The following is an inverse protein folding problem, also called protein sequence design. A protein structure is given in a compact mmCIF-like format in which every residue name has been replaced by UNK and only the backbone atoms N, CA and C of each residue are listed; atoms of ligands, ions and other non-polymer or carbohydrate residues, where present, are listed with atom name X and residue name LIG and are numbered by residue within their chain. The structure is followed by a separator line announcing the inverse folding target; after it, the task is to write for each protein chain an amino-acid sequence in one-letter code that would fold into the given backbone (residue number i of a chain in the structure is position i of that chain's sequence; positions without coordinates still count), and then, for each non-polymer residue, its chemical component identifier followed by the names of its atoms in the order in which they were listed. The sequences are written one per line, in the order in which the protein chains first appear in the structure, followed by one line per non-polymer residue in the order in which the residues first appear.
data_IF_399182758692
#
_entry.id   IF_399182758692
#
_cell.length_a   1.000
_cell.length_b   1.000
_cell.length_c   1.000
_cell.angle_alpha   90.00
_cell.angle_beta   90.00
_cell.angle_gamma   90.00
#
_symmetry.space_group_name_H-M   'P 1'
#
loop_
_entity.id
_entity.type
_entity.pdbx_description
1 polymer ?
#
# COMPACT_ATOMS: atom_id res chain seq x y z
N UNK A 1 6.58 1.16 17.10
CA UNK A 1 6.87 2.20 15.68
C UNK A 1 7.68 2.32 15.08
N UNK A 2 8.58 1.87 14.20
CA UNK A 2 9.84 1.82 13.93
C UNK A 2 10.09 2.93 12.98
N UNK A 3 11.31 3.37 12.29
CA UNK A 3 11.83 3.91 11.58
C UNK A 3 12.30 3.38 10.10
N UNK A 4 11.48 4.12 8.99
CA UNK A 4 11.72 3.31 7.80
C UNK A 4 12.42 4.32 6.84
N UNK A 5 13.85 4.55 6.47
CA UNK A 5 14.33 5.65 5.78
C UNK A 5 14.32 5.09 4.03
N UNK A 6 13.62 5.73 3.63
CA UNK A 6 13.11 5.55 2.14
C UNK A 6 14.72 6.62 1.57
N UNK A 7 15.34 6.20 0.73
CA UNK A 7 17.05 6.76 0.28
C UNK A 7 16.51 7.59 -1.07
N UNK A 8 15.71 7.04 -1.62
CA UNK A 8 14.96 8.11 -3.26
C UNK A 8 13.79 8.29 -3.29
N UNK A 9 13.24 9.41 -3.85
CA UNK A 9 11.57 9.33 -4.12
C UNK A 9 11.19 8.35 -5.04
N UNK A 10 10.09 7.96 -4.80
CA UNK A 10 9.73 6.38 -5.32
C UNK A 10 8.08 7.08 -6.14
N UNK A 11 7.91 6.56 -7.57
CA UNK A 11 6.71 6.82 -7.53
C UNK A 11 5.95 5.32 -7.31
N UNK A 12 4.75 5.60 -7.24
CA UNK A 12 4.14 4.72 -6.96
C UNK A 12 2.36 4.77 -7.46
N UNK A 13 1.84 2.94 -7.97
CA UNK A 13 0.40 3.56 -8.41
C UNK A 13 -0.29 3.18 -6.47
N UNK A 14 -1.56 3.59 -6.24
CA UNK A 14 -2.49 3.64 -5.35
C UNK A 14 -3.79 3.67 -5.80
N UNK A 15 -4.24 3.25 -4.30
CA UNK A 15 -5.79 2.77 -4.37
C UNK A 15 -6.22 3.77 -3.14
N UNK A 16 -7.08 4.74 -3.13
CA UNK A 16 -7.30 5.26 -1.50
C UNK A 16 -8.62 4.07 -1.04
N UNK A 17 -8.50 3.78 0.28
CA UNK A 17 -9.41 3.22 1.36
C UNK A 17 -10.58 4.15 1.22
N UNK A 18 -11.46 3.68 1.27
CA UNK A 18 -13.20 4.66 1.23
C UNK A 18 -13.45 4.80 2.38
N UNK A 19 -12.83 3.76 3.73
CA UNK A 19 -12.89 4.27 4.82
C UNK A 19 -12.06 2.92 5.86
N UNK A 20 -11.84 3.69 7.25
CA UNK A 20 -10.83 2.71 8.17
C UNK A 20 -11.48 2.46 9.33
N UNK A 21 -11.64 1.07 9.71
CA UNK A 21 -10.07 0.82 9.09
C UNK A 21 -10.83 -0.57 7.83
N UNK A 22 -12.11 -0.35 7.87
CA UNK A 22 -13.02 -2.02 6.91
C UNK A 22 -12.15 -1.57 5.52
N UNK A 23 -12.24 -0.54 4.95
CA UNK A 23 -12.50 -0.12 3.17
C UNK A 23 -10.34 -0.82 2.96
N UNK A 24 -9.84 -0.99 3.97
CA UNK A 24 -8.60 -1.13 3.69
C UNK A 24 -7.90 -1.88 3.17
N UNK A 25 -8.91 -3.00 3.24
CA UNK A 25 -8.59 -4.55 2.51
C UNK A 25 -9.07 -4.74 1.14
N UNK A 26 -10.07 -4.34 0.95
CA UNK A 26 -10.56 -3.49 -0.43
C UNK A 26 -9.62 -2.85 -0.97
N UNK A 27 -9.29 -1.47 -1.04
CA UNK A 27 -7.81 -1.06 -1.09
C UNK A 27 -6.88 -2.17 -1.52
N UNK A 28 -6.24 -2.49 -1.03
CA UNK A 28 -5.07 -3.58 -1.01
C UNK A 28 -5.38 -4.71 -2.61
N UNK A 29 -6.76 -5.26 -2.07
CA UNK A 29 -7.23 -6.32 -3.13
C UNK A 29 -7.66 -5.86 -4.57
N UNK A 30 -8.00 -4.49 -4.28
CA UNK A 30 -7.83 -3.52 -5.88
C UNK A 30 -6.57 -3.19 -6.39
N UNK A 31 -5.61 -2.86 -5.60
CA UNK A 31 -4.74 -2.66 -6.21
C UNK A 31 -3.85 -4.15 -6.75
N UNK A 32 -3.82 -5.29 -6.05
CA UNK A 32 -3.66 -6.76 -6.58
C UNK A 32 -3.68 -6.98 -7.50
N UNK A 33 -4.50 -6.76 -8.02
CA UNK A 33 -5.81 -7.54 -8.78
C UNK A 33 -5.57 -6.47 -10.05
N UNK A 34 -5.12 -5.55 -10.19
CA UNK A 34 -4.49 -4.59 -11.02
C UNK A 34 -2.94 -4.30 -11.71
N UNK A 35 -2.06 -4.57 -10.17
CA UNK A 35 -0.78 -4.39 -10.19
C UNK A 35 -0.19 -6.15 -9.63
N UNK A 36 0.36 -6.54 -11.05
CA UNK A 36 0.85 -8.01 -10.78
C UNK A 36 1.65 -8.53 -9.86
N UNK A 37 2.08 -9.41 -8.52
CA UNK A 37 2.72 -9.54 -7.73
C UNK A 37 4.14 -9.67 -8.20
N UNK A 38 5.21 -9.15 -7.30
CA UNK A 38 6.48 -9.29 -7.57
C UNK A 38 7.83 -8.46 -7.05
N UNK A 39 8.46 -9.43 -6.58
CA UNK A 39 8.76 -9.64 -5.47
C UNK A 39 10.03 -8.40 -4.95
N UNK A 40 10.59 -7.67 -6.07
CA UNK A 40 11.27 -7.02 -6.02
C UNK A 40 10.45 -5.61 -6.19
N UNK A 41 9.09 -5.24 -5.56
CA UNK A 41 8.03 -4.61 -6.04
C UNK A 41 7.56 -4.07 -4.08
N UNK A 42 7.84 -2.79 -4.21
CA UNK A 42 7.31 -2.46 -2.46
C UNK A 42 5.84 -1.93 -2.60
N UNK A 43 4.97 -3.12 -1.39
CA UNK A 43 3.67 -2.79 -1.22
C UNK A 43 3.31 -2.38 0.10
N UNK A 44 2.99 -1.13 0.55
CA UNK A 44 2.72 -0.47 1.47
C UNK A 44 1.05 -0.11 2.13
N UNK A 45 0.94 -0.08 2.99
CA UNK A 45 -0.44 0.87 3.53
C UNK A 45 0.26 2.02 4.03
N UNK A 46 -0.16 3.16 3.23
CA UNK A 46 0.32 4.86 3.42
C UNK A 46 -1.09 5.54 4.42
N UNK A 47 -0.84 6.16 5.64
CA UNK A 47 -1.70 6.84 6.17
C UNK A 47 -1.06 8.71 6.32
N UNK A 48 -2.00 9.40 5.82
CA UNK A 48 -1.18 10.89 6.08
C UNK A 48 -2.65 11.43 6.36
N UNK A 49 -1.94 13.21 7.22
CA UNK A 49 -3.45 13.96 7.26
C UNK A 49 -3.21 15.01 6.04
N UNK A 50 -4.28 14.72 5.48
CA UNK A 50 -4.62 16.03 4.67
C UNK A 50 -5.00 17.66 4.85
N UNK A 51 -5.06 18.57 3.72
CA UNK A 51 -5.46 19.98 4.22
C UNK A 51 -6.09 19.88 4.73
N UNK A 52 -7.48 19.31 5.19
CA UNK A 52 -9.01 19.55 5.71
C UNK A 52 -8.65 18.88 7.27
N UNK A 53 -7.76 18.05 7.33
CA UNK A 53 -7.02 17.45 9.03
C UNK A 53 -8.16 15.80 8.76
N UNK A 54 -8.64 15.35 7.33
CA UNK A 54 -8.91 13.95 8.11
C UNK A 54 -7.56 12.93 7.62
N UNK A 55 -7.52 12.09 7.98
CA UNK A 55 -6.34 11.02 7.41
C UNK A 55 -6.93 10.25 6.16
N UNK A 56 -5.87 10.52 5.44
CA UNK A 56 -5.90 9.48 4.26
C UNK A 56 -5.44 7.90 4.13
N UNK A 57 -5.69 7.09 3.51
CA UNK A 57 -5.18 5.87 4.03
C UNK A 57 -5.20 5.43 2.56
N UNK A 58 -4.31 5.04 2.09
CA UNK A 58 -3.92 4.16 0.73
C UNK A 58 -3.05 2.78 0.68
N UNK A 59 -3.58 2.25 -0.21
CA UNK A 59 -2.82 0.92 -0.89
C UNK A 59 -1.80 1.52 -1.92
N UNK A 60 -0.36 0.77 -1.64
CA UNK A 60 0.21 1.60 -2.69
C UNK A 60 1.24 0.59 -3.16
N UNK A 61 2.11 0.50 -4.62
CA UNK A 61 2.92 -0.56 -4.95
C UNK A 61 3.72 0.26 -5.60
N UNK A 62 4.87 0.36 -5.46
CA UNK A 62 5.99 1.25 -5.92
C UNK A 62 6.09 0.91 -7.46
N UNK A 63 6.69 1.35 -8.17
CA UNK A 63 6.85 1.59 -9.58
C UNK A 63 8.04 1.36 -9.71
N UNK A 64 8.60 0.00 -10.91
CA UNK A 64 9.60 -0.93 -11.03
C UNK A 64 10.51 0.20 -11.97
N UNK A 65 9.77 0.93 -12.82
CA UNK A 65 10.60 1.67 -13.90
C UNK A 65 9.45 3.11 -13.91
N UNK A 66 10.56 4.16 -14.71
CA UNK A 66 10.39 4.93 -14.53
C UNK A 66 8.86 5.75 -15.31
N UNK A 67 8.91 4.51 -16.45
CA UNK A 67 8.08 5.00 -17.64
C UNK A 67 6.43 3.51 -17.46
N UNK A 68 6.51 3.22 -15.88
CA UNK A 68 5.83 1.56 -15.92
C UNK A 68 4.40 2.44 -15.95
N UNK A 69 3.35 2.49 -16.58
CA UNK A 69 1.96 2.41 -16.67
C UNK A 69 1.15 1.61 -16.33
N UNK A 70 0.03 1.54 -15.63
CA UNK A 70 -1.50 0.42 -15.38
C UNK A 70 -2.09 0.59 -16.56
N UNK A 71 -2.71 -0.36 -17.47
CA UNK A 71 -3.49 -0.12 -18.57
C UNK A 71 -5.25 0.61 -17.50
N UNK A 72 -5.20 0.63 -16.26
CA UNK A 72 -6.58 0.53 -15.82
C UNK A 72 -6.32 2.05 -15.30
N UNK A 73 -5.28 2.88 -15.27
CA UNK A 73 -5.28 4.49 -15.11
C UNK A 73 -5.17 5.12 -13.56
N UNK A 74 -4.64 3.75 -12.91
CA UNK A 74 -4.67 4.02 -11.31
C UNK A 74 -3.86 5.32 -11.29
N UNK A 75 -4.30 6.08 -9.67
CA UNK A 75 -3.55 6.92 -9.24
C UNK A 75 -2.60 7.20 -9.29
N UNK A 76 -1.46 7.66 -9.26
CA UNK A 76 -0.32 7.51 -8.95
C UNK A 76 0.37 9.18 -7.81
N UNK A 77 0.84 8.01 -7.21
CA UNK A 77 1.62 9.32 -5.91
C UNK A 77 3.09 9.23 -5.93
N UNK A 78 4.13 10.61 -5.81
CA UNK A 78 5.41 9.96 -5.59
C UNK A 78 5.97 10.37 -3.67
N UNK A 79 6.26 8.98 -3.51
CA UNK A 79 6.88 8.51 -2.15
C UNK A 79 7.91 9.61 -2.15
N UNK A 80 7.88 10.79 -1.11
CA UNK A 80 9.38 11.96 -0.80
C UNK A 80 10.49 10.88 -0.06
N UNK A 81 11.77 11.01 -0.53
CA UNK A 81 12.69 10.43 -0.09
C UNK A 81 12.40 11.14 1.78
N UNK A 82 12.66 10.24 2.55
CA UNK A 82 12.82 10.86 4.42
C UNK A 82 12.91 9.42 5.24
N UNK A 83 12.51 9.68 6.20
CA UNK A 83 12.16 9.13 7.36
C UNK A 83 11.05 8.85 7.78
N UNK A 84 10.10 7.82 7.76
CA UNK A 84 8.86 7.63 7.91
C UNK A 84 9.00 6.52 8.86
N UNK A 85 7.67 6.97 9.78
CA UNK A 85 7.09 6.34 10.86
C UNK A 85 6.13 4.64 10.51
N UNK A 86 7.12 3.59 10.50
CA UNK A 86 6.27 2.46 10.21
C UNK A 86 5.92 1.60 11.18
N UNK A 87 5.32 0.36 10.89
CA UNK A 87 4.78 -0.54 12.06
C UNK A 87 4.69 -1.60 10.96
N UNK A 88 5.82 -2.67 10.79
CA UNK A 88 5.58 -3.92 10.39
C UNK A 88 4.13 -4.63 10.50
N UNK A 89 3.11 -5.20 10.02
CA UNK A 89 2.09 -5.65 9.92
C UNK A 89 2.15 -6.98 9.29
N UNK A 90 2.47 -8.11 10.26
CA UNK A 90 2.86 -9.41 10.12
C UNK A 90 1.23 -10.28 9.83
N UNK A 91 1.20 -11.03 9.27
CA UNK A 91 0.10 -11.99 8.67
C UNK A 91 -1.20 -10.79 8.26
N UNK A 92 -1.14 -9.79 7.19
CA UNK A 92 -1.80 -9.16 6.64
C UNK A 92 -2.58 -9.77 6.21
N UNK A 93 -3.86 -10.48 6.28
CA UNK A 93 -4.80 -11.28 5.94
C UNK A 93 -4.97 -12.61 6.28
N UNK A 94 -3.93 -12.96 7.52
CA UNK A 94 -4.73 -14.32 8.02
C UNK A 94 -5.47 -13.93 9.50
N UNK A 95 -5.74 -13.01 9.65
CA UNK A 95 -6.46 -12.68 10.25
C UNK A 95 -8.63 -12.85 9.55
N UNK A 96 -8.18 -13.12 8.43
CA UNK A 96 -9.55 -13.46 7.45
C UNK A 96 -9.59 -14.98 6.92
N UNK A 97 -8.57 -15.54 7.16
CA UNK A 97 -9.31 -17.14 6.85
C UNK A 97 -10.13 -17.49 7.96
N UNK A 98 -10.65 -17.87 8.03
CA UNK A 98 -11.52 -18.66 9.10
C UNK A 98 -10.36 -19.68 9.89
N UNK A 99 -10.17 -19.83 11.01
CA UNK A 99 -9.41 -20.69 11.55
C UNK A 99 -9.52 -22.26 11.29
N UNK A 100 -10.17 -22.90 10.28
CA UNK A 100 -10.75 -23.74 9.96
C UNK A 100 -9.59 -24.08 8.71
N UNK A 101 -8.58 -23.63 8.04
CA UNK A 101 -8.15 -24.08 6.97
C UNK A 101 -6.97 -23.56 6.59
N UNK A 102 -6.08 -23.44 8.25
CA UNK A 102 -4.47 -23.98 8.05
C UNK A 102 -4.32 -25.59 7.35
N UNK A 103 -3.98 -25.82 6.54
CA UNK A 103 -2.88 -27.24 6.79
C UNK A 103 -1.62 -27.20 7.56
N UNK A 104 -0.93 -28.13 8.15
CA UNK A 104 -0.43 -28.27 9.12
C UNK A 104 0.89 -28.77 7.81
#
# INVERSE_FOLDING_TARGET
MEYFNLQTDSNAFCVTANTFPDGVLEAHQELHSNVGYNSNRIYLGVSYKNTNGSIIYKAIATKLFPNEENEHKMENITLKKGTYRCKKVNNFKILFLNSNELPF
#
